data_IF_220819114179
#
_entry.id   IF_220819114179
#
_cell.length_a   1.000
_cell.length_b   1.000
_cell.length_c   1.000
_cell.angle_alpha   90.00
_cell.angle_beta   90.00
_cell.angle_gamma   90.00
#
_symmetry.space_group_name_H-M   'P 1'
#
loop_
_entity.id
_entity.type
_entity.pdbx_description
1 polymer ?
#
# COMPACT_ATOMS: atom_id res chain seq x y z
N UNK A 1 -74.06 32.94 -25.32
CA UNK A 1 -73.40 31.39 -25.04
C UNK A 1 -71.95 30.61 -25.56
N UNK A 2 -71.41 30.07 -24.62
CA UNK A 2 -70.47 29.35 -24.82
C UNK A 2 -68.78 29.88 -25.50
N UNK A 3 -68.39 31.10 -25.20
CA UNK A 3 -66.78 31.12 -24.71
C UNK A 3 -66.44 30.88 -23.31
N UNK A 4 -65.37 29.57 -23.05
CA UNK A 4 -64.57 29.51 -22.04
C UNK A 4 -64.56 27.89 -22.40
N UNK A 5 -63.64 27.18 -22.40
CA UNK A 5 -62.49 26.42 -22.47
C UNK A 5 -62.08 25.58 -23.59
N UNK A 6 -60.87 26.60 -24.41
CA UNK A 6 -60.02 25.78 -25.25
C UNK A 6 -58.78 27.05 -25.29
N UNK A 7 -58.69 27.22 -23.94
CA UNK A 7 -57.10 27.90 -24.23
C UNK A 7 -56.63 28.19 -22.70
N UNK A 8 -56.64 27.10 -21.91
CA UNK A 8 -56.09 27.01 -20.58
C UNK A 8 -55.14 25.98 -20.20
N UNK A 9 -54.16 25.03 -21.44
CA UNK A 9 -53.58 24.06 -21.28
C UNK A 9 -52.05 24.54 -21.57
N UNK A 10 -51.66 25.75 -21.98
CA UNK A 10 -50.37 26.17 -22.06
C UNK A 10 -49.42 27.06 -21.84
N UNK A 11 -50.30 27.62 -21.03
CA UNK A 11 -49.46 28.65 -19.96
C UNK A 11 -49.45 28.64 -18.25
N UNK A 12 -48.74 27.29 -18.00
CA UNK A 12 -48.69 26.96 -16.90
C UNK A 12 -47.50 26.29 -16.31
N UNK A 13 -46.29 26.04 -17.14
CA UNK A 13 -45.35 25.59 -17.03
C UNK A 13 -44.00 25.99 -16.70
N UNK A 14 -44.10 27.80 -16.90
CA UNK A 14 -43.02 28.44 -16.68
C UNK A 14 -43.50 29.67 -15.91
N UNK A 15 -43.46 29.61 -14.51
CA UNK A 15 -43.25 30.07 -13.21
C UNK A 15 -43.25 29.77 -11.86
N UNK A 16 -42.41 29.17 -12.08
CA UNK A 16 -41.52 28.41 -10.61
C UNK A 16 -39.78 28.65 -10.45
N UNK A 17 -39.87 30.02 -10.51
CA UNK A 17 -38.41 30.86 -9.92
C UNK A 17 -38.69 32.00 -8.62
N UNK A 18 -38.34 31.67 -7.59
CA UNK A 18 -37.76 32.96 -6.96
C UNK A 18 -39.15 33.37 -6.10
N UNK A 19 -39.01 33.09 -5.01
CA UNK A 19 -39.57 33.77 -4.12
C UNK A 19 -40.17 32.48 -2.11
N UNK A 20 -39.18 32.63 -1.93
CA UNK A 20 -39.38 32.56 -0.63
C UNK A 20 -37.85 31.84 0.59
N UNK A 21 -37.45 33.38 0.86
CA UNK A 21 -36.35 33.41 1.56
C UNK A 21 -36.75 33.97 3.10
N UNK A 22 -36.51 33.85 4.41
CA UNK A 22 -36.44 33.88 5.56
C UNK A 22 -37.50 34.00 5.92
N UNK A 23 -37.39 33.15 7.30
CA UNK A 23 -37.44 33.66 8.82
C UNK A 23 -38.72 32.69 9.76
N UNK A 24 -38.36 31.28 10.11
CA UNK A 24 -38.63 31.10 11.55
C UNK A 24 -38.17 29.92 11.72
N UNK A 25 -37.11 29.23 12.63
CA UNK A 25 -36.70 30.14 13.50
C UNK A 25 -37.32 28.65 14.88
N UNK A 26 -37.28 27.73 14.93
CA UNK A 26 -37.40 26.95 16.48
C UNK A 26 -37.45 25.70 16.04
N UNK A 27 -36.43 25.25 17.26
CA UNK A 27 -36.00 24.34 17.85
C UNK A 27 -36.80 22.96 17.23
N UNK A 28 -36.74 22.31 17.25
CA UNK A 28 -37.56 20.49 17.69
C UNK A 28 -35.93 19.24 18.06
N UNK A 29 -35.69 19.72 19.42
CA UNK A 29 -34.74 18.99 20.58
C UNK A 29 -35.53 17.90 20.48
N UNK A 30 -34.82 16.40 19.40
CA UNK A 30 -35.13 15.25 19.90
C UNK A 30 -34.58 14.54 20.92
N UNK A 31 -35.37 14.83 21.79
CA UNK A 31 -34.57 13.88 23.19
C UNK A 31 -34.07 12.70 23.48
N UNK A 32 -33.03 12.62 23.18
CA UNK A 32 -32.67 11.53 23.48
C UNK A 32 -32.55 11.23 24.81
N UNK A 33 -33.42 10.30 25.70
CA UNK A 33 -33.58 10.01 26.66
C UNK A 33 -32.68 9.31 27.15
N UNK A 34 -31.29 9.53 27.63
CA UNK A 34 -30.00 8.76 27.97
C UNK A 34 -30.58 8.11 29.12
N UNK A 35 -30.45 6.62 29.43
CA UNK A 35 -30.47 6.09 30.55
C UNK A 35 -29.63 6.24 31.43
N UNK A 36 -28.91 6.77 32.46
CA UNK A 36 -27.79 6.53 33.40
C UNK A 36 -27.05 5.70 32.99
N UNK A 37 -26.25 5.15 32.53
CA UNK A 37 -25.00 4.02 32.25
C UNK A 37 -24.84 3.59 33.58
N UNK A 38 -25.01 2.88 34.00
CA UNK A 38 -24.74 1.64 35.29
C UNK A 38 -23.05 2.11 35.20
N UNK A 39 -22.58 2.40 36.31
CA UNK A 39 -21.48 2.09 36.47
C UNK A 39 -20.94 0.59 36.80
N UNK A 40 -21.11 -0.06 35.75
CA UNK A 40 -20.25 -1.32 35.80
C UNK A 40 -18.97 -0.93 35.85
N UNK A 41 -17.75 -1.36 36.77
CA UNK A 41 -16.33 -1.11 37.56
C UNK A 41 -15.89 -1.90 35.21
N UNK A 42 -16.05 -0.85 34.22
CA UNK A 42 -14.73 -1.36 33.40
C UNK A 42 -13.54 -1.83 33.87
N UNK A 43 -13.21 -3.08 33.83
CA UNK A 43 -11.97 -3.87 33.96
C UNK A 43 -11.26 -3.81 32.55
N UNK A 44 -10.37 -2.34 32.96
CA UNK A 44 -9.51 -1.85 31.56
C UNK A 44 -8.57 -2.69 31.28
N UNK A 45 -9.01 -3.88 30.66
CA UNK A 45 -8.13 -4.67 29.58
C UNK A 45 -7.18 -3.20 28.62
N UNK A 46 -5.51 -2.88 29.06
CA UNK A 46 -4.98 -2.06 28.83
C UNK A 46 -5.41 -2.54 27.21
N UNK A 47 -5.49 -1.34 26.56
CA UNK A 47 -5.78 -1.45 24.71
C UNK A 47 -4.47 -1.34 24.65
N UNK A 48 -3.64 -2.02 23.51
CA UNK A 48 -2.60 -2.78 23.22
C UNK A 48 -2.79 -0.88 22.24
N UNK A 49 -1.80 0.02 22.61
CA UNK A 49 -1.80 0.70 22.08
C UNK A 49 -0.53 0.11 20.96
N UNK A 50 -1.08 0.66 19.59
CA UNK A 50 -0.17 0.15 18.51
C UNK A 50 1.08 0.90 17.84
N UNK A 51 1.58 1.33 18.96
CA UNK A 51 3.01 1.50 19.06
C UNK A 51 3.99 0.98 17.54
N UNK A 52 4.57 2.30 16.87
CA UNK A 52 5.75 1.88 16.15
C UNK A 52 6.40 1.09 17.16
N UNK A 53 7.00 -0.06 15.92
CA UNK A 53 8.18 -1.49 16.65
C UNK A 53 9.38 -0.80 15.99
N UNK A 54 10.16 -0.38 16.89
CA UNK A 54 11.86 -0.28 16.15
C UNK A 54 12.26 -1.23 15.47
N UNK A 55 13.04 -1.10 14.50
CA UNK A 55 13.76 -1.84 13.70
C UNK A 55 14.30 -2.87 13.93
N UNK A 56 15.24 -2.92 15.01
CA UNK A 56 15.54 -3.94 15.53
C UNK A 56 14.50 -4.94 16.70
N UNK A 57 13.33 -4.48 16.60
CA UNK A 57 12.75 -5.89 17.40
C UNK A 57 11.87 -6.30 16.01
N UNK A 58 12.28 -6.38 14.75
CA UNK A 58 11.88 -7.26 13.68
C UNK A 58 12.48 -8.46 13.59
N UNK A 59 11.97 -9.92 14.08
CA UNK A 59 12.07 -11.04 13.60
C UNK A 59 13.58 -11.39 12.49
N UNK A 60 13.35 -10.61 11.57
CA UNK A 60 14.07 -10.44 9.69
C UNK A 60 14.67 -9.34 9.87
N UNK A 61 15.20 -8.75 11.02
CA UNK A 61 16.05 -7.84 11.28
C UNK A 61 17.43 -8.35 11.85
N UNK A 62 18.38 -8.36 11.56
CA UNK A 62 19.40 -8.96 12.33
C UNK A 62 20.58 -8.19 12.19
N UNK A 63 21.24 -7.74 13.33
CA UNK A 63 22.69 -6.87 13.02
C UNK A 63 23.75 -8.23 12.69
N UNK A 64 24.71 -7.87 11.95
CA UNK A 64 25.92 -8.51 11.48
C UNK A 64 26.82 -9.09 12.21
N UNK A 65 26.83 -7.98 13.39
CA UNK A 65 27.95 -7.79 14.52
C UNK A 65 27.53 -8.48 15.78
N UNK A 66 26.28 -9.19 15.88
CA UNK A 66 25.40 -9.73 16.98
C UNK A 66 25.33 -11.28 16.62
N UNK A 67 25.55 -11.45 15.42
CA UNK A 67 25.75 -12.88 14.69
C UNK A 67 27.08 -13.08 14.77
N UNK A 68 28.03 -12.71 14.48
CA UNK A 68 29.40 -13.06 14.60
C UNK A 68 29.92 -13.27 16.23
N UNK A 69 29.36 -12.24 17.39
CA UNK A 69 29.59 -12.53 18.36
C UNK A 69 28.75 -13.36 19.12
N UNK A 70 27.68 -13.67 18.26
CA UNK A 70 26.53 -14.92 19.10
C UNK A 70 27.92 -16.02 18.56
N UNK A 71 28.02 -16.22 17.25
CA UNK A 71 29.03 -17.26 16.71
C UNK A 71 30.46 -17.51 17.55
N UNK A 72 30.98 -16.72 17.74
CA UNK A 72 32.19 -16.79 19.02
C UNK A 72 31.81 -17.84 20.09
N UNK A 73 30.60 -17.21 20.40
CA UNK A 73 29.96 -17.83 22.01
C UNK A 73 29.84 -19.12 21.66
N UNK A 74 28.97 -19.03 20.66
CA UNK A 74 28.92 -21.20 20.54
C UNK A 74 30.41 -21.71 20.19
N UNK A 75 31.07 -21.33 19.38
CA UNK A 75 31.93 -21.98 18.88
C UNK A 75 33.33 -22.10 20.24
N UNK A 76 33.16 -21.58 21.05
CA UNK A 76 34.08 -21.41 22.12
C UNK A 76 33.79 -22.50 23.03
N UNK A 77 34.64 -23.59 23.29
CA UNK A 77 34.69 -24.85 23.88
C UNK A 77 35.09 -24.77 25.52
N UNK A 78 34.60 -23.84 26.15
CA UNK A 78 34.80 -23.52 27.64
C UNK A 78 33.63 -22.66 27.94
N UNK A 79 32.25 -23.33 27.18
CA UNK A 79 31.17 -22.00 27.46
C UNK A 79 30.69 -22.44 28.98
N UNK A 80 30.00 -21.84 29.82
CA UNK A 80 28.84 -22.22 30.65
C UNK A 80 27.58 -22.75 29.82
N UNK A 81 27.15 -23.38 30.43
CA UNK A 81 25.73 -24.01 29.99
C UNK A 81 24.46 -22.80 29.71
N UNK A 82 24.37 -22.18 31.32
CA UNK A 82 23.72 -20.93 30.52
C UNK A 82 24.05 -20.08 29.89
N UNK A 83 25.13 -19.68 29.32
CA UNK A 83 24.97 -18.77 28.07
C UNK A 83 24.84 -19.05 27.08
N UNK A 84 25.14 -20.61 26.49
CA UNK A 84 24.40 -21.31 25.76
C UNK A 84 23.39 -21.30 25.49
N UNK A 85 22.82 -21.76 26.55
CA UNK A 85 21.15 -21.31 26.27
C UNK A 85 20.38 -20.31 25.99
N UNK A 86 21.36 -19.24 26.84
CA UNK A 86 20.72 -17.80 26.29
C UNK A 86 20.87 -17.71 25.52
N UNK A 87 21.89 -17.60 24.36
CA UNK A 87 22.62 -17.37 23.53
C UNK A 87 21.59 -17.71 22.31
N UNK A 88 21.48 -18.99 22.39
CA UNK A 88 20.20 -20.09 21.76
C UNK A 88 19.24 -19.28 21.84
N UNK A 89 18.11 -18.91 23.09
CA UNK A 89 17.11 -18.56 23.48
C UNK A 89 17.01 -16.89 22.40
N UNK A 90 18.06 -16.32 22.14
CA UNK A 90 18.12 -14.89 21.82
C UNK A 90 17.77 -14.78 19.84
N UNK A 91 19.05 -16.25 19.94
CA UNK A 91 19.07 -16.55 17.92
C UNK A 91 17.72 -16.96 17.56
N UNK A 92 16.95 -17.75 18.61
CA UNK A 92 15.71 -18.29 17.95
C UNK A 92 14.51 -16.92 17.90
N UNK A 93 14.88 -15.97 18.54
CA UNK A 93 14.10 -14.72 18.23
C UNK A 93 14.24 -14.13 16.65
N UNK A 94 15.76 -14.51 16.21
CA UNK A 94 15.87 -13.86 14.84
C UNK A 94 15.65 -15.25 14.01
N UNK A 95 15.19 -14.89 12.78
CA UNK A 95 15.17 -15.21 11.67
C UNK A 95 16.73 -14.41 10.30
N UNK A 96 17.79 -15.22 10.82
CA UNK A 96 18.86 -14.39 9.53
C UNK A 96 18.38 -15.01 8.46
N UNK A 97 18.99 -14.41 7.26
CA UNK A 97 18.46 -14.39 5.49
C UNK A 97 19.53 -15.44 5.34
N UNK A 98 19.01 -16.62 4.23
CA UNK A 98 20.16 -17.01 3.43
C UNK A 98 22.25 -16.94 3.56
N UNK A 99 21.65 -15.88 3.26
CA UNK A 99 23.19 -14.88 2.46
C UNK A 99 23.82 -15.04 3.94
N UNK A 100 23.35 -14.47 5.49
CA UNK A 100 24.10 -14.18 6.38
C UNK A 100 24.29 -15.64 6.92
N UNK A 101 23.29 -16.33 7.04
CA UNK A 101 23.90 -17.55 7.53
C UNK A 101 25.49 -18.35 6.82
N UNK A 102 25.08 -18.24 5.53
CA UNK A 102 26.07 -18.50 4.45
C UNK A 102 27.91 -17.81 4.70
N UNK A 103 27.18 -16.75 5.11
CA UNK A 103 28.32 -15.61 5.06
C UNK A 103 28.75 -15.91 6.54
N UNK A 104 28.23 -15.72 7.82
CA UNK A 104 28.78 -16.02 8.95
C UNK A 104 29.30 -17.02 9.13
N UNK A 105 28.46 -18.71 8.53
CA UNK A 105 28.48 -19.94 8.67
C UNK A 105 28.20 -19.94 10.63
N UNK A 106 27.26 -19.38 10.40
CA UNK A 106 26.69 -19.64 12.45
C UNK A 106 25.89 -20.99 11.83
N UNK A 107 25.16 -21.06 11.21
CA UNK A 107 24.42 -22.29 11.13
C UNK A 107 25.46 -23.85 10.86
N UNK A 108 26.86 -23.79 10.93
CA UNK A 108 27.70 -25.07 11.28
C UNK A 108 27.70 -24.66 12.49
N UNK A 109 28.14 -23.56 13.42
CA UNK A 109 28.15 -23.84 14.66
C UNK A 109 26.79 -24.22 15.46
N UNK A 110 25.52 -23.71 15.50
CA UNK A 110 24.56 -24.23 15.94
C UNK A 110 24.32 -25.61 15.42
N UNK A 111 25.06 -25.83 14.07
CA UNK A 111 24.83 -27.29 14.01
C UNK A 111 25.94 -28.32 14.91
N UNK A 112 26.96 -27.86 15.10
CA UNK A 112 27.99 -28.77 15.92
C UNK A 112 27.44 -28.66 17.45
N UNK A 113 26.50 -27.90 18.11
CA UNK A 113 25.65 -28.02 19.39
C UNK A 113 24.47 -28.79 19.34
N UNK A 114 24.04 -29.69 18.68
CA UNK A 114 22.62 -30.45 18.00
C UNK A 114 23.46 -31.98 18.70
N UNK A 115 25.02 -31.81 18.84
CA UNK A 115 25.48 -33.04 19.23
C UNK A 115 25.99 -32.76 20.56
N UNK A 116 25.95 -31.80 21.82
CA UNK A 116 25.98 -31.52 22.73
C UNK A 116 25.96 -32.43 24.27
N UNK A 117 26.33 -32.76 24.91
CA UNK A 117 25.76 -33.60 25.98
C UNK A 117 24.88 -33.10 26.79
N UNK A 118 24.80 -31.97 26.70
CA UNK A 118 23.31 -31.28 27.84
C UNK A 118 22.24 -32.01 26.22
N UNK A 119 21.22 -32.46 26.61
CA UNK A 119 19.91 -32.56 25.82
C UNK A 119 19.23 -30.94 25.75
N UNK A 120 19.04 -30.61 26.59
CA UNK A 120 18.45 -29.26 26.64
C UNK A 120 19.48 -28.49 25.79
N UNK A 121 20.40 -28.01 25.55
CA UNK A 121 20.90 -27.18 24.91
C UNK A 121 20.94 -27.72 23.38
N UNK A 122 21.22 -29.60 23.06
CA UNK A 122 20.67 -29.91 21.93
C UNK A 122 19.48 -29.88 21.66
N UNK A 123 18.17 -29.85 22.29
CA UNK A 123 17.11 -29.69 21.48
C UNK A 123 17.01 -28.44 21.42
N UNK A 124 17.26 -27.11 22.08
CA UNK A 124 16.75 -26.19 21.54
C UNK A 124 18.05 -25.38 20.08
N UNK A 125 19.30 -25.89 20.38
CA UNK A 125 19.71 -25.88 18.87
C UNK A 125 19.25 -26.40 17.71
N UNK A 126 18.59 -27.38 17.48
CA UNK A 126 17.26 -28.15 16.58
C UNK A 126 16.69 -27.56 16.66
N UNK A 127 15.72 -27.14 17.50
CA UNK A 127 14.60 -26.20 17.22
C UNK A 127 14.79 -24.84 16.17
N UNK A 128 15.97 -24.49 16.76
CA UNK A 128 16.96 -23.15 16.03
C UNK A 128 17.21 -23.31 14.41
N UNK A 129 17.59 -24.52 14.16
CA UNK A 129 18.27 -24.96 13.26
C UNK A 129 17.30 -25.38 12.43
N UNK A 130 16.13 -25.81 12.82
CA UNK A 130 14.72 -26.35 12.12
C UNK A 130 14.27 -25.33 11.34
N UNK A 131 13.86 -24.28 12.36
CA UNK A 131 12.97 -23.21 12.10
C UNK A 131 13.74 -22.46 10.96
N UNK A 132 15.44 -21.97 11.32
CA UNK A 132 15.78 -21.39 9.99
C UNK A 132 15.70 -22.23 8.37
N UNK A 133 16.02 -23.56 8.59
CA UNK A 133 16.15 -24.40 8.06
C UNK A 133 14.53 -24.38 7.08
N UNK A 134 13.30 -24.86 7.78
CA UNK A 134 11.90 -24.84 7.40
C UNK A 134 11.75 -23.49 6.68
N UNK A 135 12.23 -22.21 7.35
CA UNK A 135 12.21 -20.96 6.74
C UNK A 135 12.59 -20.94 5.37
N UNK A 136 14.10 -21.04 5.41
CA UNK A 136 14.54 -20.67 3.83
C UNK A 136 13.59 -21.65 3.01
N UNK A 137 13.40 -22.78 3.19
CA UNK A 137 12.73 -23.66 2.09
C UNK A 137 11.75 -23.07 1.82
N UNK A 138 10.35 -22.64 2.94
CA UNK A 138 9.28 -21.75 2.70
C UNK A 138 9.54 -20.57 1.77
N UNK A 139 10.59 -19.78 2.31
CA UNK A 139 10.22 -18.62 1.66
C UNK A 139 11.33 -18.13 0.40
N UNK A 140 12.29 -19.40 0.05
CA UNK A 140 12.63 -19.56 -1.54
C UNK A 140 11.77 -19.46 -2.38
N UNK A 141 10.40 -20.39 -2.45
CA UNK A 141 9.46 -20.05 -3.32
C UNK A 141 8.30 -19.35 -3.26
N UNK A 142 8.85 -18.03 -2.18
CA UNK A 142 7.63 -17.34 -2.66
C UNK A 142 7.89 -16.33 -3.78
N UNK A 143 6.98 -15.83 -4.40
CA UNK A 143 7.18 -14.73 -5.70
C UNK A 143 7.44 -13.52 -4.73
N UNK A 144 8.22 -12.74 -5.56
CA UNK A 144 8.25 -11.27 -5.07
C UNK A 144 7.05 -10.51 -5.20
N UNK A 145 7.04 -10.46 -4.21
CA UNK A 145 5.30 -8.98 -3.52
C UNK A 145 5.66 -7.75 -5.12
N UNK A 146 4.95 -7.98 -6.21
CA UNK A 146 5.01 -6.78 -6.76
C UNK A 146 3.47 -6.20 -6.17
N UNK A 147 3.69 -5.20 -5.67
CA UNK A 147 2.65 -4.25 -5.47
C UNK A 147 1.48 -3.77 -6.53
N UNK A 148 0.73 -4.38 -7.06
CA UNK A 148 0.00 -4.24 -8.14
C UNK A 148 -1.16 -3.46 -7.77
N UNK A 149 -1.78 -2.32 -8.24
CA UNK A 149 -2.90 -1.74 -8.37
C UNK A 149 -4.25 -2.32 -8.17
N UNK A 150 -5.19 -2.39 -7.06
CA UNK A 150 -6.55 -3.41 -7.23
C UNK A 150 -7.11 -3.32 -8.80
N UNK A 151 -7.56 -4.45 -8.93
CA UNK A 151 -8.44 -4.76 -10.58
C UNK A 151 -9.22 -3.54 -11.16
N UNK A 152 -9.91 -2.63 -10.16
CA UNK A 152 -10.61 -1.80 -10.84
C UNK A 152 -10.06 -0.53 -10.70
N UNK A 153 -8.45 0.06 -10.16
CA UNK A 153 -7.70 0.84 -10.74
C UNK A 153 -6.89 0.25 -11.91
N UNK A 154 -6.64 -0.91 -11.89
CA UNK A 154 -6.10 -0.99 -13.32
C UNK A 154 -6.99 -1.03 -14.10
N UNK A 155 -8.06 -1.49 -14.29
CA UNK A 155 -9.14 -1.22 -15.48
C UNK A 155 -9.18 0.14 -15.85
N UNK A 156 -9.64 1.36 -14.89
CA UNK A 156 -9.39 2.51 -15.30
C UNK A 156 -8.22 3.15 -15.61
N UNK A 157 -7.10 2.53 -15.35
CA UNK A 157 -5.90 2.83 -16.23
C UNK A 157 -5.56 2.50 -17.59
N UNK A 158 -5.85 1.20 -17.53
CA UNK A 158 -6.08 0.37 -19.08
C UNK A 158 -7.49 1.54 -19.69
N UNK A 159 -8.10 1.83 -19.69
CA UNK A 159 -9.43 2.44 -20.20
C UNK A 159 -8.75 4.03 -20.49
N UNK A 160 -8.25 4.88 -19.92
CA UNK A 160 -6.89 5.72 -19.78
C UNK A 160 -6.21 5.71 -21.16
N UNK A 161 -5.44 4.59 -21.16
CA UNK A 161 -4.38 4.54 -21.86
C UNK A 161 -5.41 4.14 -23.34
N UNK A 162 -6.11 3.51 -23.72
CA UNK A 162 -7.24 3.38 -24.84
C UNK A 162 -7.28 4.75 -25.28
N UNK A 163 -7.65 5.20 -24.12
CA UNK A 163 -8.64 6.77 -24.97
C UNK A 163 -7.19 8.32 -25.35
N UNK A 164 -5.99 7.58 -24.98
CA UNK A 164 -4.86 8.09 -24.82
C UNK A 164 -4.37 7.63 -26.31
N UNK A 165 -4.35 6.21 -26.84
CA UNK A 165 -4.16 6.11 -27.45
C UNK A 165 -4.74 6.22 -28.87
N UNK A 166 -6.33 6.24 -28.60
CA UNK A 166 -7.47 6.94 -29.91
C UNK A 166 -6.62 8.40 -29.81
N UNK A 167 -6.36 9.46 -29.38
CA UNK A 167 -6.08 10.41 -29.57
C UNK A 167 -5.12 10.61 -30.18
N UNK A 168 -3.97 9.76 -30.10
CA UNK A 168 -2.73 9.66 -30.96
C UNK A 168 -2.68 8.82 -32.04
N UNK A 169 -3.79 8.34 -32.39
CA UNK A 169 -3.79 7.42 -33.74
C UNK A 169 -2.98 6.07 -33.62
N UNK A 170 -2.92 5.55 -32.18
CA UNK A 170 -1.59 4.72 -32.04
C UNK A 170 -2.37 3.16 -31.31
N UNK A 171 -1.83 2.52 -31.65
CA UNK A 171 -2.32 0.94 -30.50
C UNK A 171 -1.94 1.28 -28.92
N UNK A 172 -3.13 0.77 -28.48
CA UNK A 172 -3.57 0.88 -27.41
C UNK A 172 -1.96 0.27 -26.21
N UNK A 173 -1.19 -0.63 -27.04
CA UNK A 173 -0.21 -1.35 -25.89
C UNK A 173 0.89 -0.17 -26.48
N UNK A 174 0.99 0.79 -26.82
CA UNK A 174 2.42 1.48 -27.42
C UNK A 174 2.92 2.27 -26.60
N UNK A 175 4.56 2.18 -26.18
CA UNK A 175 4.76 2.60 -25.37
C UNK A 175 4.85 3.99 -25.01
N UNK A 176 4.90 4.80 -26.06
CA UNK A 176 4.69 6.20 -25.44
C UNK A 176 3.43 6.43 -24.88
N UNK A 177 2.66 5.32 -24.86
CA UNK A 177 0.77 5.71 -24.43
C UNK A 177 1.35 5.54 -23.16
N UNK A 178 1.63 4.38 -22.48
CA UNK A 178 2.38 3.86 -21.27
C UNK A 178 3.10 5.32 -20.59
N UNK A 179 3.96 5.27 -21.12
CA UNK A 179 4.85 6.53 -20.80
C UNK A 179 4.25 7.55 -20.15
N UNK A 180 2.69 8.03 -20.98
CA UNK A 180 2.03 9.30 -20.99
C UNK A 180 1.04 9.28 -19.73
N UNK A 181 0.51 7.59 -19.87
CA UNK A 181 -0.20 7.66 -18.54
C UNK A 181 0.26 7.56 -17.25
N UNK A 182 1.37 6.53 -16.88
CA UNK A 182 2.18 6.76 -15.73
C UNK A 182 2.98 7.95 -15.42
N UNK A 183 3.17 8.84 -16.34
CA UNK A 183 4.10 9.79 -15.78
C UNK A 183 2.50 11.15 -15.07
N UNK A 184 1.06 10.72 -16.09
CA UNK A 184 0.29 11.48 -15.15
C UNK A 184 -0.21 10.48 -13.95
N UNK A 185 0.03 9.62 -13.58
CA UNK A 185 -0.67 8.99 -12.68
C UNK A 185 0.96 9.20 -11.65
N UNK A 186 1.92 9.36 -11.90
CA UNK A 186 2.69 9.65 -11.12
C UNK A 186 2.73 11.18 -10.28
N UNK A 187 2.49 11.82 -11.49
CA UNK A 187 2.55 13.72 -11.13
C UNK A 187 0.91 13.69 -10.11
N UNK A 188 -0.08 12.85 -10.14
CA UNK A 188 -1.19 12.56 -9.90
C UNK A 188 -0.88 12.33 -8.23
N UNK A 189 0.01 12.15 -7.56
CA UNK A 189 0.14 11.51 -6.42
C UNK A 189 -0.25 9.89 -6.18
N UNK A 190 -0.12 9.27 -7.22
CA UNK A 190 -0.50 7.52 -7.50
C UNK A 190 -1.80 7.35 -7.03
N UNK A 191 -2.85 8.24 -7.52
CA UNK A 191 -3.89 8.04 -6.73
C UNK A 191 -4.85 7.97 -8.34
N UNK A 192 -6.03 7.39 -8.52
CA UNK A 192 -7.13 7.54 -9.14
C UNK A 192 -8.16 8.88 -8.60
N UNK A 193 -7.66 10.04 -8.43
CA UNK A 193 -8.30 11.06 -7.94
C UNK A 193 -9.07 11.68 -9.08
N UNK A 194 -9.98 12.57 -8.80
CA UNK A 194 -10.99 13.65 -9.57
C UNK A 194 -9.55 13.84 -10.67
N UNK A 195 -8.43 14.91 -10.19
CA UNK A 195 -7.21 15.46 -10.48
C UNK A 195 -6.55 14.73 -11.67
N UNK A 196 -6.42 13.11 -11.46
CA UNK A 196 -6.28 12.34 -12.43
C UNK A 196 -6.86 12.16 -13.67
N UNK A 197 -8.39 12.05 -13.73
CA UNK A 197 -9.28 11.99 -14.18
C UNK A 197 -9.69 13.60 -14.77
N UNK A 198 -9.34 14.67 -14.49
CA UNK A 198 -9.37 15.90 -15.26
C UNK A 198 -8.14 15.60 -16.32
N UNK A 199 -6.74 15.83 -15.28
CA UNK A 199 -5.73 15.27 -16.57
C UNK A 199 -5.77 14.92 -17.87
N UNK A 200 -6.53 13.36 -17.79
CA UNK A 200 -6.44 12.62 -18.52
C UNK A 200 -7.41 13.18 -19.88
N UNK A 201 -8.50 13.67 -19.41
CA UNK A 201 -9.46 14.15 -20.77
C UNK A 201 -9.07 15.46 -20.94
N UNK A 202 -7.70 16.73 -20.00
CA UNK A 202 -7.66 17.27 -20.83
C UNK A 202 -6.27 17.02 -21.73
N UNK A 203 -5.70 16.36 -21.42
CA UNK A 203 -4.66 15.74 -22.12
C UNK A 203 -5.09 15.44 -23.70
N UNK A 204 -6.55 14.09 -23.65
CA UNK A 204 -6.84 13.45 -24.31
C UNK A 204 -7.37 14.23 -25.28
N UNK A 205 -8.50 15.51 -24.57
CA UNK A 205 -8.71 16.79 -26.33
C UNK A 205 -7.32 17.28 -26.38
N UNK A 206 -6.29 18.28 -25.95
CA UNK A 206 -5.38 17.95 -26.38
C UNK A 206 -5.13 17.75 -27.19
N UNK A 207 -4.96 16.50 -27.46
CA UNK A 207 -3.87 15.67 -28.39
C UNK A 207 -4.89 15.58 -29.48
N UNK A 208 -6.28 15.33 -29.10
CA UNK A 208 -7.34 15.24 -30.55
C UNK A 208 -7.14 16.39 -31.68
N UNK A 209 -7.41 17.21 -30.63
CA UNK A 209 -7.66 18.77 -31.72
C UNK A 209 -6.27 19.80 -31.81
N UNK A 210 -5.53 19.53 -31.04
CA UNK A 210 -3.55 20.13 -31.89
C UNK A 210 -3.24 19.25 -32.60
N UNK A 211 -3.07 19.16 -33.88
CA UNK A 211 -2.08 18.65 -34.32
C UNK A 211 -0.91 18.91 -33.86
N UNK A 212 -0.13 20.06 -33.92
CA UNK A 212 1.01 20.31 -33.72
C UNK A 212 1.77 19.83 -32.17
N UNK A 213 0.72 19.71 -31.55
CA UNK A 213 1.09 18.80 -30.05
C UNK A 213 1.51 17.45 -30.11
N UNK A 214 0.25 16.99 -31.01
CA UNK A 214 0.50 15.74 -31.21
C UNK A 214 2.14 15.18 -32.15
N UNK A 215 2.39 15.89 -33.11
CA UNK A 215 3.21 15.83 -33.48
C UNK A 215 4.62 15.49 -32.95
N UNK A 216 4.60 16.77 -32.16
CA UNK A 216 5.74 16.81 -30.99
C UNK A 216 6.03 16.00 -30.04
N UNK A 217 5.00 15.54 -29.53
CA UNK A 217 5.31 14.16 -28.78
C UNK A 217 5.71 12.87 -29.34
N UNK A 218 4.80 12.94 -30.91
CA UNK A 218 5.61 11.52 -31.74
C UNK A 218 6.92 11.88 -32.23
N UNK A 219 7.55 12.75 -32.00
CA UNK A 219 9.09 13.59 -32.52
C UNK A 219 9.81 13.65 -31.45
N UNK A 220 9.44 13.52 -30.33
CA UNK A 220 10.01 13.84 -28.70
C UNK A 220 10.59 15.05 -28.14
N UNK A 221 10.13 15.90 -29.45
CA UNK A 221 10.17 17.26 -29.06
C UNK A 221 9.68 17.87 -27.85
N UNK A 222 8.99 17.65 -27.26
CA UNK A 222 8.28 17.86 -26.13
C UNK A 222 8.52 16.77 -24.59
N UNK A 223 9.26 16.48 -23.88
CA UNK A 223 9.43 16.13 -22.72
C UNK A 223 7.75 15.94 -22.33
N UNK A 224 7.43 14.77 -22.08
CA UNK A 224 6.11 14.04 -21.48
C UNK A 224 6.22 14.64 -20.25
N UNK A 225 6.98 14.38 -19.27
CA UNK A 225 6.37 15.21 -18.18
C UNK A 225 5.82 16.44 -18.04
N UNK A 226 6.54 17.51 -18.73
CA UNK A 226 6.70 19.19 -19.45
C UNK A 226 4.89 19.30 -19.74
N UNK A 227 4.29 17.97 -20.82
CA UNK A 227 3.27 18.27 -21.38
C UNK A 227 2.53 17.75 -20.52
N UNK A 228 2.55 16.72 -19.64
CA UNK A 228 1.88 16.38 -18.62
C UNK A 228 0.98 17.29 -17.27
N UNK A 229 2.35 18.14 -16.97
CA UNK A 229 2.45 18.96 -16.15
C UNK A 229 1.87 20.62 -16.66
N UNK A 230 2.10 21.22 -18.34
CA UNK A 230 1.50 22.33 -18.31
C UNK A 230 -0.67 21.76 -18.65
N UNK A 231 -0.89 20.38 -18.56
CA UNK A 231 -1.94 19.72 -18.81
C UNK A 231 -2.80 19.61 -17.70
N UNK A 232 -2.29 19.56 -16.42
CA UNK A 232 -2.82 19.10 -15.01
C UNK A 232 -3.34 20.26 -14.12
N UNK A 233 -4.73 19.66 -13.89
CA UNK A 233 -5.77 20.50 -13.66
C UNK A 233 -6.57 19.74 -12.06
#
# INVERSE_FOLDING_TARGET
>A
MTARRRSALLRAETQIYFQSVCCLGGSMDKFVVRKPKCLQPEVKIPSKTKGQATLYSLKRVVVLEDIKRWKCILEFPNQTRENLMNTLKELKKKIPSEEVIRSTKIGEAVGSLQTHDDKDVSHLAQEVYNQWETFIKENRSKPNIEVRCDAATEKLRQNARRLLAEAQNMEADHSLVECIEREVFHQTSRLINVHYRRTIRALVFALKHKAETRCQVKEGTIKIHELVQSHKK
#
